data_IF_036469917284
#
_entry.id   IF_036469917284
#
_cell.length_a   1.000
_cell.length_b   1.000
_cell.length_c   1.000
_cell.angle_alpha   90.00
_cell.angle_beta   90.00
_cell.angle_gamma   90.00
#
_symmetry.space_group_name_H-M   'P 1'
#
loop_
_entity.id
_entity.type
_entity.pdbx_description
1 polymer ?
#
# COMPACT_ATOMS: atom_id res chain seq x y z
N UNK A 1 18.85 6.48 20.09
CA UNK A 1 20.40 7.37 19.57
C UNK A 1 19.91 7.86 17.82
N UNK A 2 20.06 8.73 17.83
CA UNK A 2 20.13 9.17 16.18
C UNK A 2 21.05 9.19 16.13
N UNK A 3 21.95 8.53 14.50
CA UNK A 3 22.93 8.91 14.16
C UNK A 3 23.50 10.30 13.01
N UNK A 4 24.12 10.92 13.67
CA UNK A 4 24.35 12.50 12.56
C UNK A 4 25.57 12.35 11.81
N UNK A 5 25.16 11.85 10.42
CA UNK A 5 26.82 12.29 9.65
C UNK A 5 26.31 13.45 8.58
N UNK A 6 27.01 14.31 9.02
CA UNK A 6 27.51 14.90 7.75
C UNK A 6 27.05 16.70 7.08
N UNK A 7 25.89 16.33 6.34
CA UNK A 7 25.17 16.67 5.47
C UNK A 7 24.03 17.30 5.96
N UNK A 8 24.09 18.74 6.26
CA UNK A 8 22.64 19.30 6.52
C UNK A 8 20.93 18.88 6.41
N UNK A 9 20.88 17.71 5.94
CA UNK A 9 19.62 17.28 5.30
C UNK A 9 19.61 16.22 6.67
N UNK A 10 18.58 16.84 7.38
CA UNK A 10 17.51 15.86 8.26
C UNK A 10 16.44 14.59 6.98
N UNK A 11 17.21 13.40 7.35
CA UNK A 11 16.51 12.54 6.24
C UNK A 11 16.05 11.96 7.33
N UNK A 12 14.40 11.90 7.51
CA UNK A 12 13.80 11.47 8.40
C UNK A 12 13.61 10.19 7.74
N UNK A 13 13.25 9.14 8.55
CA UNK A 13 12.65 7.59 7.99
C UNK A 13 11.58 7.94 7.71
N UNK A 14 11.01 7.56 6.73
CA UNK A 14 9.65 7.33 6.59
C UNK A 14 8.52 7.27 7.80
N UNK A 15 9.03 6.02 8.53
CA UNK A 15 8.76 5.61 9.39
C UNK A 15 8.55 6.84 11.23
N UNK A 16 9.70 7.08 10.83
CA UNK A 16 9.84 9.03 11.83
C UNK A 16 8.71 9.79 11.52
N UNK A 17 8.24 9.91 10.62
CA UNK A 17 7.43 11.19 9.94
C UNK A 17 6.07 10.67 10.53
N UNK A 18 5.96 9.72 9.80
CA UNK A 18 4.30 9.26 9.66
C UNK A 18 4.03 8.57 11.65
N UNK A 19 5.19 8.35 12.21
CA UNK A 19 4.35 7.78 13.61
C UNK A 19 3.30 6.45 13.34
N UNK A 20 3.86 6.43 12.40
CA UNK A 20 2.90 4.46 11.67
C UNK A 20 3.77 4.01 12.49
N UNK A 21 3.96 2.72 13.33
CA UNK A 21 3.99 2.12 13.57
C UNK A 21 3.85 0.98 12.58
N UNK A 22 5.11 0.81 11.77
CA UNK A 22 5.13 0.22 10.68
C UNK A 22 4.41 -1.13 10.54
N UNK A 23 3.85 -1.66 11.52
CA UNK A 23 3.30 -2.84 12.35
C UNK A 23 1.75 -2.95 12.09
N UNK A 24 1.18 -2.13 11.46
CA UNK A 24 -0.04 -1.66 11.60
C UNK A 24 -0.60 -0.89 9.93
N UNK A 25 0.51 -0.73 9.24
CA UNK A 25 -0.30 -0.22 7.90
C UNK A 25 -0.95 -0.74 7.26
N UNK A 26 -2.70 -0.49 7.65
CA UNK A 26 -3.38 -1.26 6.59
C UNK A 26 -3.57 -0.84 5.31
N UNK A 27 -3.36 -1.75 4.48
CA UNK A 27 -3.34 -1.39 2.26
C UNK A 27 -4.44 -1.33 1.86
N UNK A 28 -4.71 -0.15 1.34
CA UNK A 28 -6.12 -0.32 0.14
C UNK A 28 -6.06 -0.39 -0.92
N UNK A 29 -6.67 -1.59 -1.41
CA UNK A 29 -6.86 -1.64 -2.46
C UNK A 29 -7.50 -0.85 -3.67
N UNK A 30 -7.25 -0.12 -4.65
CA UNK A 30 -8.51 0.34 -4.85
C UNK A 30 -8.54 -0.45 -6.93
N UNK A 31 -9.62 -0.77 -7.13
CA UNK A 31 -9.96 -1.31 -8.77
C UNK A 31 -10.91 -0.59 -9.31
N UNK A 32 -11.09 -0.19 -10.22
CA UNK A 32 -12.44 0.53 -11.01
C UNK A 32 -12.50 0.09 -12.69
N UNK A 33 -13.72 0.11 -12.98
CA UNK A 33 -13.54 -0.09 -14.62
C UNK A 33 -14.39 0.89 -15.24
N UNK A 34 -14.48 1.32 -16.70
CA UNK A 34 -14.59 2.36 -16.87
C UNK A 34 -16.31 1.93 -17.50
N UNK A 35 -16.30 0.71 -17.83
CA UNK A 35 -17.34 0.18 -17.85
C UNK A 35 -17.96 -0.94 -17.61
N UNK A 36 -19.35 -1.40 -17.08
CA UNK A 36 -20.21 -1.95 -16.65
C UNK A 36 -19.93 -3.87 -17.14
N UNK A 37 -19.70 -3.87 -18.39
CA UNK A 37 -19.41 -4.95 -19.11
C UNK A 37 -18.30 -5.54 -19.33
N UNK A 38 -17.25 -4.99 -18.55
CA UNK A 38 -15.94 -5.37 -18.39
C UNK A 38 -15.51 -6.07 -16.29
N UNK A 39 -16.54 -6.57 -16.00
CA UNK A 39 -16.43 -7.27 -14.36
C UNK A 39 -15.48 -8.47 -14.83
N UNK A 40 -15.03 -9.10 -15.76
CA UNK A 40 -14.05 -10.22 -15.75
C UNK A 40 -12.64 -9.40 -15.68
N UNK A 41 -13.05 -8.26 -15.93
CA UNK A 41 -11.57 -7.33 -15.77
C UNK A 41 -11.39 -6.52 -14.32
N UNK A 42 -12.44 -6.11 -14.18
CA UNK A 42 -12.53 -5.86 -12.61
C UNK A 42 -12.18 -6.79 -11.59
N UNK A 43 -12.51 -8.49 -11.24
CA UNK A 43 -12.11 -9.50 -10.83
C UNK A 43 -10.93 -9.79 -11.07
N UNK A 44 -10.32 -9.46 -12.30
CA UNK A 44 -9.11 -9.95 -12.63
C UNK A 44 -8.14 -8.89 -11.61
N UNK A 45 -8.37 -7.75 -12.10
CA UNK A 45 -7.59 -6.82 -10.89
C UNK A 45 -7.66 -6.72 -9.45
N UNK A 46 -8.60 -7.24 -8.66
CA UNK A 46 -8.71 -7.88 -7.65
C UNK A 46 -8.07 -8.48 -7.20
N UNK A 47 -7.88 -10.15 -7.82
CA UNK A 47 -7.73 -11.57 -7.93
C UNK A 47 -5.61 -10.79 -7.52
N UNK A 48 -5.11 -10.00 -8.86
CA UNK A 48 -4.14 -9.50 -8.94
C UNK A 48 -3.22 -8.87 -7.37
N UNK A 49 -4.65 -7.39 -7.21
CA UNK A 49 -4.14 -6.52 -6.15
C UNK A 49 -4.43 -7.77 -4.50
N UNK A 50 -5.01 -8.80 -4.64
CA UNK A 50 -4.79 -9.41 -3.29
C UNK A 50 -3.82 -10.22 -3.45
N UNK A 51 -3.21 -10.88 -4.19
CA UNK A 51 -2.15 -12.01 -4.36
C UNK A 51 -1.13 -10.83 -4.38
N UNK A 52 -0.81 -9.52 -4.46
CA UNK A 52 0.13 -8.70 -4.51
C UNK A 52 0.56 -8.52 -2.96
N UNK A 53 -0.63 -8.29 -1.70
CA UNK A 53 -0.83 -7.87 -0.65
C UNK A 53 -0.67 -8.84 0.15
N UNK A 54 -0.94 -10.16 -0.24
CA UNK A 54 -1.10 -11.59 0.68
C UNK A 54 0.81 -11.25 0.23
N UNK A 55 1.61 -11.72 -0.45
CA UNK A 55 2.98 -12.17 -1.06
C UNK A 55 3.20 -10.70 -0.21
N UNK A 56 3.44 -10.06 -0.13
CA UNK A 56 4.13 -9.03 1.09
C UNK A 56 3.55 -8.91 2.33
N UNK A 57 2.68 -9.92 2.68
CA UNK A 57 2.14 -10.22 3.99
C UNK A 57 1.38 -8.74 4.73
N UNK A 58 0.39 -8.24 4.15
CA UNK A 58 0.33 -7.04 4.02
C UNK A 58 -1.73 -7.48 5.00
N UNK A 59 -2.24 -6.51 5.74
CA UNK A 59 -3.42 -6.96 5.69
C UNK A 59 -3.73 -5.49 5.34
N UNK A 60 -5.08 -6.18 4.20
CA UNK A 60 -5.83 -5.05 3.19
C UNK A 60 -6.75 -5.38 3.12
N UNK A 61 -7.37 -4.56 2.04
CA UNK A 61 -9.28 -4.53 1.79
C UNK A 61 -9.26 -3.91 0.58
N UNK A 62 -10.27 -4.66 -0.56
CA UNK A 62 -9.91 -4.11 -1.87
C UNK A 62 -11.87 -3.41 -1.44
N UNK A 63 -11.27 -2.30 -2.49
CA UNK A 63 -12.69 -1.63 -2.84
C UNK A 63 -12.84 -1.38 -3.55
N UNK A 64 -13.87 -1.10 -4.84
CA UNK A 64 -14.30 -1.65 -6.37
C UNK A 64 -15.11 -0.24 -6.20
N UNK A 65 -15.28 0.30 -8.09
CA UNK A 65 -16.40 1.07 -8.79
C UNK A 65 -16.36 0.37 -9.97
#
# INVERSE_FOLDING_TARGET
MPERRGSGHRRHSMSQLLAVESHRAYTIGYARVSSHDQKQDLERQKEIIELFCAQNGWEHEIIQD
#
